data_IF_162943739268
#
_entry.id   IF_162943739268
#
_cell.length_a   1.000
_cell.length_b   1.000
_cell.length_c   1.000
_cell.angle_alpha   90.00
_cell.angle_beta   90.00
_cell.angle_gamma   90.00
#
_symmetry.space_group_name_H-M   'P 1'
#
loop_
_entity.id
_entity.type
_entity.pdbx_description
1 polymer ?
#
# COMPACT_ATOMS: atom_id res chain seq x y z
N UNK A 1 -21.91 -6.13 22.99
CA UNK A 1 -21.27 -5.23 23.62
C UNK A 1 -20.02 -4.66 22.85
N UNK A 2 -19.12 -5.34 22.44
CA UNK A 2 -18.14 -4.57 21.94
C UNK A 2 -18.15 -4.28 19.94
N UNK A 3 -19.03 -4.70 19.32
CA UNK A 3 -19.75 -4.23 18.21
C UNK A 3 -20.23 -2.98 17.75
N UNK A 4 -20.81 -2.44 19.30
CA UNK A 4 -22.18 -0.87 19.17
C UNK A 4 -20.38 -0.32 19.60
N UNK A 5 -19.24 -0.41 20.38
CA UNK A 5 -18.67 0.45 20.14
C UNK A 5 -17.35 0.89 19.55
N UNK A 6 -17.22 -0.09 18.60
CA UNK A 6 -16.68 -0.26 17.40
C UNK A 6 -17.30 0.45 15.97
N UNK A 7 -18.50 0.20 15.88
CA UNK A 7 -19.49 0.87 14.92
C UNK A 7 -19.91 2.25 15.14
N UNK A 8 -19.64 2.59 16.60
CA UNK A 8 -20.02 3.62 17.30
C UNK A 8 -18.32 4.71 16.41
N UNK A 9 -17.47 4.39 17.21
CA UNK A 9 -16.38 5.03 17.06
C UNK A 9 -15.74 5.35 15.44
N UNK A 10 -16.58 4.45 15.32
CA UNK A 10 -16.12 4.20 13.09
C UNK A 10 -16.88 5.47 12.98
N UNK A 11 -18.51 5.63 13.08
CA UNK A 11 -19.35 6.43 12.59
C UNK A 11 -19.05 7.86 13.57
N UNK A 12 -18.34 8.18 14.72
CA UNK A 12 -18.16 9.38 14.90
C UNK A 12 -16.26 9.75 13.97
N UNK A 13 -15.63 8.92 13.61
CA UNK A 13 -14.72 9.15 12.71
C UNK A 13 -14.92 9.65 11.34
N UNK A 14 -15.93 8.76 10.86
CA UNK A 14 -17.21 9.10 9.42
C UNK A 14 -17.62 10.30 9.66
N UNK A 15 -18.22 10.93 10.28
CA UNK A 15 -18.79 12.31 10.86
C UNK A 15 -17.93 13.30 10.72
N UNK A 16 -16.80 13.05 11.50
CA UNK A 16 -15.37 14.29 11.02
C UNK A 16 -14.86 14.44 9.84
N UNK A 17 -14.57 13.62 8.94
CA UNK A 17 -13.96 13.66 7.69
C UNK A 17 -14.65 14.98 6.54
N UNK A 18 -13.56 15.82 6.16
CA UNK A 18 -13.76 16.51 5.21
C UNK A 18 -14.84 16.06 4.15
N UNK A 19 -15.28 16.51 3.39
CA UNK A 19 -16.48 16.50 2.16
C UNK A 19 -15.19 15.90 1.10
N UNK A 20 -14.11 16.29 0.81
CA UNK A 20 -13.08 15.98 -0.01
C UNK A 20 -12.63 14.46 0.53
N UNK A 21 -12.47 13.97 1.90
CA UNK A 21 -12.39 12.47 2.04
C UNK A 21 -13.59 11.56 2.29
N UNK A 22 -14.81 12.22 2.03
CA UNK A 22 -16.22 11.80 2.22
C UNK A 22 -16.11 11.55 0.67
N UNK A 23 -16.22 12.02 -0.29
CA UNK A 23 -16.37 12.20 -1.76
C UNK A 23 -15.03 10.93 -2.17
N UNK A 24 -14.30 10.89 -1.96
CA UNK A 24 -13.05 10.01 -2.00
C UNK A 24 -13.45 8.52 -1.86
N UNK A 25 -13.85 8.24 -0.20
CA UNK A 25 -14.41 7.20 -0.36
C UNK A 25 -15.96 6.65 -0.60
N UNK A 26 -16.64 7.33 -1.13
CA UNK A 26 -17.56 7.15 -1.85
C UNK A 26 -17.37 6.78 -3.21
N UNK A 27 -16.34 7.07 -4.32
CA UNK A 27 -15.79 6.90 -5.50
C UNK A 27 -15.05 5.77 -5.19
N UNK A 28 -13.92 5.63 -4.69
CA UNK A 28 -13.11 4.44 -3.80
C UNK A 28 -14.21 2.63 -4.10
N UNK A 29 -15.25 3.43 -3.18
CA UNK A 29 -16.25 2.00 -2.89
C UNK A 29 -17.01 1.83 -3.83
N UNK A 30 -17.83 2.80 -4.56
CA UNK A 30 -18.32 2.94 -5.80
C UNK A 30 -17.75 2.24 -7.40
N UNK A 31 -16.57 2.34 -7.35
CA UNK A 31 -15.48 1.70 -8.12
C UNK A 31 -15.07 0.64 -8.24
N UNK A 32 -14.84 0.28 -6.95
CA UNK A 32 -14.58 -1.31 -6.40
C UNK A 32 -15.68 -2.08 -6.47
N UNK A 33 -16.65 -1.74 -6.20
CA UNK A 33 -18.22 -2.29 -6.15
C UNK A 33 -18.15 -2.30 -8.07
N UNK A 34 -18.12 -1.28 -8.86
CA UNK A 34 -18.52 -1.66 -10.25
C UNK A 34 -17.09 -2.78 -11.03
N UNK A 35 -16.09 -2.89 -10.47
CA UNK A 35 -15.29 -3.71 -11.01
C UNK A 35 -15.60 -5.25 -10.30
N UNK A 36 -15.93 -5.06 -9.40
CA UNK A 36 -16.48 -6.70 -8.28
C UNK A 36 -17.62 -7.03 -9.36
N UNK A 37 -18.66 -6.36 -9.65
CA UNK A 37 -19.85 -6.41 -10.54
C UNK A 37 -19.05 -7.21 -11.82
N UNK A 38 -18.80 -6.38 -12.37
CA UNK A 38 -18.08 -6.82 -13.79
C UNK A 38 -16.90 -8.32 -13.87
N UNK A 39 -16.30 -8.33 -13.15
CA UNK A 39 -15.62 -9.54 -12.78
C UNK A 39 -16.46 -11.17 -12.47
N UNK A 40 -17.32 -10.34 -11.61
CA UNK A 40 -18.39 -11.56 -11.42
C UNK A 40 -19.41 -11.73 -12.59
N UNK A 41 -19.99 -10.47 -13.13
CA UNK A 41 -20.58 -10.81 -14.47
C UNK A 41 -19.37 -11.88 -15.88
N UNK A 42 -18.12 -11.46 -16.00
CA UNK A 42 -17.42 -12.31 -16.39
C UNK A 42 -17.14 -13.88 -16.19
N UNK A 43 -17.49 -13.94 -14.27
CA UNK A 43 -17.13 -15.61 -14.65
C UNK A 43 -18.49 -16.10 -14.58
N UNK A 44 -19.76 -15.76 -14.59
CA UNK A 44 -20.74 -16.23 -15.48
C UNK A 44 -21.11 -16.35 -16.26
N UNK A 45 -20.61 -15.29 -17.46
CA UNK A 45 -20.88 -15.68 -18.90
C UNK A 45 -19.73 -16.01 -19.34
N UNK A 46 -19.15 -16.07 -18.66
CA UNK A 46 -17.57 -17.31 -19.08
C UNK A 46 -17.52 -19.10 -19.00
N UNK A 47 -18.56 -18.70 -17.70
CA UNK A 47 -19.01 -20.40 -17.64
C UNK A 47 -19.87 -20.88 -18.36
N UNK A 48 -20.83 -19.91 -18.83
CA UNK A 48 -21.86 -20.18 -20.31
C UNK A 48 -21.54 -20.69 -21.21
N UNK A 49 -19.80 -19.72 -21.88
CA UNK A 49 -20.19 -20.11 -23.35
C UNK A 49 -18.49 -21.09 -23.22
N UNK A 50 -18.20 -21.35 -22.31
CA UNK A 50 -17.29 -22.97 -22.08
C UNK A 50 -18.30 -24.26 -22.10
N UNK A 51 -19.82 -23.81 -21.86
CA UNK A 51 -20.68 -25.34 -21.63
C UNK A 51 -20.90 -24.95 -22.84
N UNK A 52 -20.59 -24.82 -24.09
CA UNK A 52 -21.48 -24.95 -25.28
C UNK A 52 -20.14 -24.52 -26.41
N UNK A 53 -18.77 -25.06 -26.02
CA UNK A 53 -18.28 -24.98 -27.46
C UNK A 53 -16.95 -25.87 -27.05
N UNK A 54 -16.74 -26.98 -27.62
CA UNK A 54 -15.90 -28.12 -27.49
C UNK A 54 -14.42 -27.38 -28.36
N UNK A 55 -13.76 -26.74 -27.93
CA UNK A 55 -12.95 -26.05 -29.02
C UNK A 55 -11.19 -25.52 -27.48
N UNK A 56 -10.44 -26.41 -27.52
CA UNK A 56 -9.09 -26.64 -27.01
C UNK A 56 -8.80 -25.55 -26.52
N UNK A 57 -9.29 -23.88 -26.79
CA UNK A 57 -8.42 -22.76 -26.01
C UNK A 57 -9.22 -22.43 -24.34
N UNK A 58 -8.31 -22.87 -24.03
CA UNK A 58 -8.11 -21.94 -22.11
C UNK A 58 -8.39 -23.07 -21.37
N UNK A 59 -8.63 -24.36 -21.18
CA UNK A 59 -8.60 -24.90 -20.14
C UNK A 59 -7.39 -25.35 -19.25
N UNK A 60 -7.15 -24.40 -17.58
CA UNK A 60 -6.05 -24.82 -17.30
C UNK A 60 -6.05 -26.24 -16.95
N UNK A 61 -4.86 -26.64 -16.76
CA UNK A 61 -4.42 -28.54 -16.63
C UNK A 61 -5.49 -28.86 -15.14
N UNK A 62 -5.97 -28.09 -14.76
CA UNK A 62 -6.74 -28.73 -13.69
C UNK A 62 -8.13 -29.01 -14.39
N UNK A 63 -8.53 -28.65 -15.03
CA UNK A 63 -9.51 -28.66 -15.84
C UNK A 63 -10.75 -27.17 -15.29
N UNK A 64 -9.98 -26.48 -15.00
CA UNK A 64 -11.03 -24.89 -14.54
C UNK A 64 -10.39 -23.88 -15.92
N UNK A 65 -11.10 -23.17 -15.99
CA UNK A 65 -11.16 -22.56 -17.35
C UNK A 65 -9.94 -21.26 -16.82
N UNK A 66 -8.90 -20.48 -17.48
CA UNK A 66 -8.19 -19.69 -17.51
C UNK A 66 -9.16 -17.98 -16.58
N UNK A 67 -9.85 -17.90 -17.29
CA UNK A 67 -10.70 -16.72 -16.71
C UNK A 67 -11.42 -16.55 -15.81
N UNK A 68 -11.81 -17.99 -14.68
CA UNK A 68 -11.84 -17.96 -13.76
C UNK A 68 -11.34 -17.91 -12.82
N UNK A 69 -9.51 -17.93 -12.82
CA UNK A 69 -8.22 -17.93 -12.39
C UNK A 69 -8.39 -16.12 -12.04
N UNK A 70 -8.17 -15.59 -13.70
CA UNK A 70 -8.19 -14.09 -13.41
C UNK A 70 -9.32 -13.57 -12.55
N UNK A 71 -10.34 -13.36 -12.82
CA UNK A 71 -11.90 -12.63 -12.02
C UNK A 71 -11.41 -13.33 -10.72
N UNK A 72 -11.04 -14.02 -10.14
CA UNK A 72 -10.60 -14.02 -8.75
C UNK A 72 -9.31 -13.27 -8.24
N UNK A 73 -8.79 -13.45 -8.95
CA UNK A 73 -6.91 -12.71 -8.25
C UNK A 73 -7.76 -10.74 -8.63
N UNK A 74 -8.32 -10.85 -9.85
CA UNK A 74 -9.28 -9.58 -9.73
C UNK A 74 -9.87 -9.12 -8.86
N UNK A 75 -10.73 -9.79 -8.42
CA UNK A 75 -11.78 -10.10 -6.91
C UNK A 75 -10.93 -9.15 -5.76
N UNK A 76 -10.17 -10.41 -5.36
CA UNK A 76 -8.87 -10.48 -4.33
C UNK A 76 -8.43 -8.49 -4.25
N UNK A 77 -7.88 -8.17 -5.61
CA UNK A 77 -6.67 -7.21 -5.64
C UNK A 77 -8.13 -6.07 -5.40
N UNK A 78 -8.88 -6.14 -6.12
CA UNK A 78 -9.66 -4.75 -5.36
C UNK A 78 -10.39 -4.74 -4.39
N UNK A 79 -10.51 -5.98 -3.71
CA UNK A 79 -10.66 -6.23 -1.98
C UNK A 79 -9.77 -5.32 -1.38
N UNK A 80 -8.48 -5.55 -1.67
CA UNK A 80 -7.12 -4.91 -1.18
C UNK A 80 -7.19 -3.59 -1.93
N UNK A 81 -7.42 -2.65 -2.99
CA UNK A 81 -8.13 -1.20 -3.41
C UNK A 81 -8.96 -0.74 -2.41
N UNK A 82 -9.76 -1.32 -2.46
CA UNK A 82 -11.16 -0.68 -1.44
C UNK A 82 -10.49 -1.20 0.55
N UNK A 83 -9.96 -1.79 0.68
CA UNK A 83 -9.04 -1.64 2.30
C UNK A 83 -7.71 -0.76 2.13
N UNK A 84 -7.40 -0.19 0.83
CA UNK A 84 -5.91 0.71 1.26
C UNK A 84 -7.24 2.60 1.15
N UNK A 85 -7.89 2.19 0.34
CA UNK A 85 -8.33 3.43 0.39
C UNK A 85 -9.51 4.03 1.59
N UNK A 86 -9.95 2.80 2.06
CA UNK A 86 -10.75 3.23 3.70
C UNK A 86 -9.08 3.51 4.13
N UNK A 87 -8.66 2.65 4.45
CA UNK A 87 -7.49 2.52 5.84
C UNK A 87 -6.56 3.85 5.70
N UNK A 88 -6.28 3.98 4.38
CA UNK A 88 -5.41 5.64 3.80
C UNK A 88 -6.48 6.93 4.69
N UNK A 89 -7.45 6.69 5.01
CA UNK A 89 -8.31 7.73 4.89
C UNK A 89 -8.51 8.10 6.28
N UNK A 90 -8.71 6.78 6.75
CA UNK A 90 -9.41 6.59 7.96
C UNK A 90 -7.98 7.11 9.51
N UNK A 91 -6.83 6.14 9.01
CA UNK A 91 -5.22 6.83 9.63
C UNK A 91 -4.62 7.57 9.08
N UNK A 92 -4.98 8.41 8.30
CA UNK A 92 -4.19 9.67 7.43
C UNK A 92 -2.82 9.31 6.93
N UNK A 93 -2.59 8.12 6.36
CA UNK A 93 -1.76 7.64 6.15
C UNK A 93 -1.26 7.62 4.30
N UNK A 94 0.20 9.06 4.50
CA UNK A 94 -0.47 8.79 3.08
C UNK A 94 0.49 7.89 2.48
N UNK A 95 0.93 6.72 3.14
CA UNK A 95 2.14 5.84 2.33
C UNK A 95 0.35 5.11 1.42
N UNK A 96 -0.49 4.57 2.50
CA UNK A 96 -1.50 3.94 2.19
C UNK A 96 -2.39 4.54 1.07
N UNK A 97 -2.50 6.22 0.92
CA UNK A 97 -3.07 6.53 -0.27
C UNK A 97 -2.14 6.62 -1.36
N UNK A 98 -0.77 6.37 -1.47
CA UNK A 98 0.25 6.59 -2.38
C UNK A 98 0.17 4.98 -2.98
N UNK A 99 0.39 4.11 -2.26
CA UNK A 99 -0.15 2.64 -2.56
C UNK A 99 -1.21 2.49 -3.33
N UNK A 100 -2.46 2.82 -2.73
CA UNK A 100 -3.78 2.44 -3.71
C UNK A 100 -3.44 3.53 -5.03
N UNK A 101 -2.83 4.80 -5.18
CA UNK A 101 -2.75 5.16 -6.09
C UNK A 101 -2.34 4.47 -7.16
N UNK A 102 -0.51 3.77 -6.63
CA UNK A 102 0.36 3.69 -7.85
C UNK A 102 -0.35 2.16 -8.18
N UNK A 103 -0.99 1.16 -6.96
CA UNK A 103 -1.45 -0.35 -7.42
C UNK A 103 -3.00 -0.21 -8.28
N UNK A 104 -4.33 0.76 -8.20
CA UNK A 104 -4.91 1.36 -9.42
C UNK A 104 -4.28 1.74 -10.77
N UNK A 105 -3.41 2.60 -10.54
CA UNK A 105 -2.44 3.06 -11.80
C UNK A 105 -1.81 1.35 -12.73
N UNK A 106 -1.32 0.63 -12.08
CA UNK A 106 -0.99 -0.68 -12.45
C UNK A 106 -2.04 -1.52 -13.00
N UNK A 107 -3.36 -1.53 -12.38
CA UNK A 107 -4.12 -2.33 -12.57
C UNK A 107 -5.09 -1.35 -14.05
N UNK A 108 -4.98 -0.17 -14.28
CA UNK A 108 -5.22 0.49 -15.34
C UNK A 108 -4.32 0.37 -16.34
N UNK A 109 -3.28 0.07 -16.35
CA UNK A 109 -2.18 -0.48 -17.75
C UNK A 109 -2.57 -1.76 -17.56
N UNK A 110 -2.57 -3.02 -16.76
CA UNK A 110 -3.20 -3.97 -17.05
C UNK A 110 -4.63 -4.31 -17.86
N UNK A 111 -5.26 -3.57 -17.63
CA UNK A 111 -6.43 -3.54 -18.12
C UNK A 111 -6.68 -2.82 -19.82
N UNK A 112 -5.69 -1.93 -19.87
CA UNK A 112 -5.42 -2.04 -21.24
C UNK A 112 -4.71 -2.86 -22.05
N UNK A 113 -3.97 -3.47 -21.39
CA UNK A 113 -3.12 -4.82 -22.26
C UNK A 113 -4.33 -5.73 -22.22
N UNK A 114 -5.04 -5.88 -21.47
CA UNK A 114 -5.78 -7.12 -21.33
C UNK A 114 -7.06 -6.66 -22.56
N UNK A 115 -7.04 -5.36 -22.86
CA UNK A 115 -8.54 -5.07 -24.17
C UNK A 115 -7.73 -5.58 -25.01
N UNK A 116 -6.43 -5.00 -25.66
CA UNK A 116 -5.79 -5.09 -26.60
C UNK A 116 -5.29 -6.67 -27.01
N UNK A 117 -5.69 -7.53 -25.82
CA UNK A 117 -5.09 -9.15 -25.80
C UNK A 117 -6.34 -10.32 -26.19
N UNK A 118 -7.56 -9.59 -26.23
CA UNK A 118 -8.71 -10.33 -26.37
C UNK A 118 -8.74 -9.97 -27.50
N UNK A 119 -8.65 -11.00 -28.97
CA UNK A 119 -9.34 -11.44 -29.73
C UNK A 119 -10.39 -11.71 -30.37
N UNK A 120 -11.44 -10.79 -30.09
CA UNK A 120 -12.62 -11.04 -30.24
C UNK A 120 -13.38 -9.28 -31.05
N UNK A 121 -14.28 -9.96 -31.80
CA UNK A 121 -14.63 -8.94 -32.62
C UNK A 121 -15.47 -7.81 -31.77
N UNK A 122 -16.59 -7.83 -30.76
CA UNK A 122 -16.84 -7.26 -30.36
C UNK A 122 -16.35 -7.41 -28.77
N UNK A 123 -15.84 -7.15 -27.71
CA UNK A 123 -15.42 -7.05 -26.45
C UNK A 123 -15.75 -6.01 -26.06
N UNK A 124 -17.65 -5.42 -25.83
CA UNK A 124 -18.11 -4.56 -25.12
C UNK A 124 -18.01 -4.36 -23.58
N UNK A 125 -18.32 -6.00 -23.07
CA UNK A 125 -17.74 -5.69 -21.83
C UNK A 125 -16.28 -5.20 -21.34
N UNK A 126 -15.04 -5.61 -22.13
CA UNK A 126 -14.02 -5.36 -21.59
C UNK A 126 -13.68 -3.94 -22.02
N UNK A 127 -14.23 -3.45 -22.58
CA UNK A 127 -14.35 -2.17 -23.67
C UNK A 127 -15.03 -1.22 -22.46
N UNK A 128 -15.94 -1.44 -22.10
CA UNK A 128 -16.94 -0.67 -20.81
C UNK A 128 -16.53 -0.68 -19.34
N UNK A 129 -15.39 -1.93 -18.59
CA UNK A 129 -14.79 -2.12 -17.86
C UNK A 129 -13.29 -0.74 -18.15
N UNK A 130 -13.00 -0.97 -19.36
CA UNK A 130 -11.61 -0.32 -19.49
C UNK A 130 -12.30 1.26 -19.56
N UNK A 131 -12.97 1.70 -19.83
CA UNK A 131 -13.73 3.18 -19.57
C UNK A 131 -14.10 3.30 -18.66
N UNK A 132 -14.46 2.49 -17.33
CA UNK A 132 -14.88 3.21 -15.87
C UNK A 132 -13.45 3.36 -15.32
N UNK A 133 -12.48 2.03 -15.20
CA UNK A 133 -11.36 1.87 -14.94
C UNK A 133 -10.43 3.59 -15.01
N UNK A 134 -10.23 3.83 -16.75
CA UNK A 134 -9.67 4.78 -16.83
C UNK A 134 -10.54 6.39 -16.08
N UNK A 135 -11.58 6.54 -16.25
CA UNK A 135 -12.50 7.63 -15.58
C UNK A 135 -12.15 7.54 -14.31
N UNK A 136 -12.57 6.62 -13.23
CA UNK A 136 -11.90 6.68 -11.85
C UNK A 136 -10.80 6.84 -11.37
N UNK A 137 -9.85 6.46 -12.48
CA UNK A 137 -8.55 6.37 -12.25
C UNK A 137 -7.74 8.33 -12.27
N UNK A 138 -8.66 8.96 -13.24
CA UNK A 138 -8.73 10.35 -12.89
C UNK A 138 -9.06 11.15 -11.84
N UNK A 139 -10.08 10.65 -11.56
CA UNK A 139 -10.40 11.49 -10.60
C UNK A 139 -9.68 11.01 -8.93
N UNK A 140 -8.93 9.74 -9.26
CA UNK A 140 -8.56 9.27 -7.64
C UNK A 140 -7.25 10.11 -7.87
N UNK A 141 -6.42 10.66 -9.43
CA UNK A 141 -5.62 11.18 -9.21
C UNK A 141 -5.33 12.92 -8.54
N UNK A 142 -6.46 13.73 -9.03
CA UNK A 142 -7.47 14.47 -8.77
C UNK A 142 -7.26 14.87 -6.79
N UNK A 143 -8.10 13.27 -6.61
CA UNK A 143 -8.83 13.85 -5.39
C UNK A 143 -7.53 13.31 -4.07
N UNK A 144 -6.65 12.66 -4.91
CA UNK A 144 -5.62 12.46 -3.77
C UNK A 144 -4.54 13.06 -3.54
N UNK A 145 -4.44 14.37 -4.68
CA UNK A 145 -3.84 15.25 -4.37
C UNK A 145 -4.25 16.16 -3.22
N UNK A 146 -5.16 16.61 -3.19
CA UNK A 146 -6.22 17.23 -2.21
C UNK A 146 -5.94 16.63 -0.53
N UNK A 147 -6.18 15.30 -0.75
CA UNK A 147 -6.02 14.79 0.19
C UNK A 147 -4.79 14.02 0.77
N UNK A 148 -3.33 14.23 -0.10
CA UNK A 148 -2.32 14.16 0.61
C UNK A 148 -1.80 15.44 1.47
N UNK A 149 -2.44 16.53 0.97
CA UNK A 149 -2.34 18.25 1.14
C UNK A 149 -2.93 18.08 2.98
N UNK A 150 -3.90 18.17 2.90
CA UNK A 150 -5.23 17.79 3.80
C UNK A 150 -4.31 16.76 5.09
N UNK A 151 -3.86 15.39 5.13
CA UNK A 151 -3.04 14.63 6.00
C UNK A 151 -1.81 15.47 6.47
N UNK A 152 -0.47 16.29 5.54
CA UNK A 152 0.06 16.79 6.29
C UNK A 152 -0.12 17.69 7.31
N UNK A 153 -1.05 18.54 7.12
CA UNK A 153 -2.25 19.23 7.63
C UNK A 153 -2.42 18.76 9.09
N UNK A 154 -2.92 17.68 9.23
CA UNK A 154 -3.68 16.98 10.46
C UNK A 154 -2.37 15.81 10.87
N UNK A 155 -1.47 15.83 10.36
CA UNK A 155 -0.24 15.44 11.23
C UNK A 155 0.56 16.67 11.82
N UNK A 156 0.45 17.71 11.33
CA UNK A 156 1.10 19.38 11.80
C UNK A 156 -0.02 19.40 12.93
N UNK A 157 -1.26 19.28 13.47
CA UNK A 157 -1.95 19.98 14.38
C UNK A 157 -1.58 18.58 15.35
N UNK A 158 -1.64 17.59 15.26
CA UNK A 158 -1.45 16.54 16.20
C UNK A 158 -0.05 16.92 17.03
N UNK A 159 1.45 16.57 16.02
CA UNK A 159 2.10 16.34 16.65
C UNK A 159 3.21 17.79 16.46
N UNK A 160 2.64 19.04 16.68
CA UNK A 160 2.83 20.39 16.63
C UNK A 160 4.11 20.77 15.73
N UNK A 161 5.30 21.35 16.55
CA UNK A 161 6.42 22.16 15.91
C UNK A 161 7.27 20.65 15.72
N UNK A 162 7.04 19.61 16.29
CA UNK A 162 8.33 18.74 16.47
C UNK A 162 8.87 17.86 15.16
N UNK A 163 9.77 17.80 14.57
CA UNK A 163 10.66 17.36 13.28
C UNK A 163 11.17 15.98 13.63
N UNK A 164 11.47 15.62 15.00
CA UNK A 164 11.83 14.25 15.39
C UNK A 164 10.63 13.64 15.17
N UNK A 165 9.55 14.08 16.11
CA UNK A 165 8.05 12.81 16.30
C UNK A 165 7.85 12.87 15.19
N UNK A 166 7.49 14.01 14.35
CA UNK A 166 7.02 13.68 12.83
C UNK A 166 7.84 12.67 12.45
N UNK A 167 8.93 12.90 12.03
CA UNK A 167 10.03 11.93 11.57
C UNK A 167 9.58 10.34 11.98
N UNK A 168 9.46 10.17 13.06
CA UNK A 168 9.13 8.86 13.83
C UNK A 168 7.72 8.79 13.57
N UNK A 169 6.81 9.50 13.52
CA UNK A 169 5.64 9.03 12.97
C UNK A 169 5.60 8.61 11.46
N UNK A 170 6.45 9.34 10.63
CA UNK A 170 6.40 8.61 9.33
C UNK A 170 6.94 7.36 9.14
N UNK A 171 7.83 6.97 10.05
CA UNK A 171 8.28 5.80 9.63
C UNK A 171 7.47 4.75 10.18
N UNK A 172 7.03 5.11 11.60
CA UNK A 172 5.82 3.93 11.89
C UNK A 172 4.54 4.20 10.58
N UNK A 173 4.30 5.29 10.15
CA UNK A 173 3.40 4.98 9.20
C UNK A 173 3.54 4.45 7.60
N UNK A 174 4.55 4.15 7.54
CA UNK A 174 5.16 3.48 6.24
C UNK A 174 5.62 2.31 6.30
N UNK A 175 6.20 2.13 7.65
CA UNK A 175 6.57 0.23 8.43
C UNK A 175 4.75 -0.48 8.20
N UNK A 176 3.72 0.19 8.16
CA UNK A 176 1.97 -0.03 8.45
C UNK A 176 1.82 -0.07 7.14
N UNK A 177 2.34 0.25 6.66
CA UNK A 177 2.15 0.78 4.94
C UNK A 177 2.78 -0.49 4.01
N UNK A 178 3.52 -0.67 4.32
CA UNK A 178 4.68 -2.16 4.05
C UNK A 178 4.27 -3.32 4.14
N UNK A 179 3.56 -3.46 5.43
CA UNK A 179 3.54 -4.37 6.25
C UNK A 179 2.21 -5.17 5.50
N UNK A 180 1.27 -4.13 5.37
CA UNK A 180 -0.20 -4.59 4.75
C UNK A 180 -0.28 -4.76 3.22
N UNK A 181 0.84 -4.36 2.62
CA UNK A 181 1.47 -4.80 1.36
C UNK A 181 1.73 -6.33 1.13
N UNK A 182 2.63 -6.41 2.18
CA UNK A 182 3.66 -7.52 2.15
C UNK A 182 2.63 -8.35 2.24
N UNK A 183 1.37 -8.41 3.34
CA UNK A 183 0.08 -9.62 3.00
C UNK A 183 -0.20 -9.16 1.86
N UNK A 184 -0.54 -8.28 0.92
CA UNK A 184 -1.63 -8.68 -0.32
C UNK A 184 -0.15 -9.18 -1.32
N UNK A 185 0.40 -9.00 -1.22
CA UNK A 185 1.69 -9.57 -2.05
C UNK A 185 2.24 -11.20 -1.94
N UNK A 186 1.76 -11.40 -0.51
CA UNK A 186 1.66 -12.85 -0.07
C UNK A 186 0.46 -13.34 -0.29
N UNK A 187 -0.49 -12.99 -0.37
CA UNK A 187 -1.85 -13.52 -0.59
C UNK A 187 -2.08 -13.67 -2.16
N UNK A 188 -1.32 -12.84 -2.88
CA UNK A 188 -1.57 -12.78 -4.25
C UNK A 188 -0.65 -14.43 -4.56
N UNK A 189 0.59 -14.10 -4.20
CA UNK A 189 1.47 -15.17 -4.94
C UNK A 189 0.90 -16.78 -4.29
N UNK A 190 0.26 -16.85 -3.20
CA UNK A 190 -0.43 -18.47 -2.56
C UNK A 190 -1.30 -18.30 -3.89
N UNK A 191 -2.09 -17.14 -3.90
CA UNK A 191 -3.15 -17.63 -4.68
C UNK A 191 -2.98 -18.22 -6.05
N UNK A 192 -2.60 -17.44 -6.72
CA UNK A 192 -1.29 -17.67 -8.14
C UNK A 192 -1.28 -19.25 -8.25
N UNK A 193 -0.41 -19.46 -7.14
CA UNK A 193 0.34 -20.80 -6.89
C UNK A 193 -0.27 -21.64 -6.47
N UNK A 194 -1.26 -21.59 -5.78
CA UNK A 194 -2.77 -22.57 -5.78
C UNK A 194 -3.19 -23.10 -6.94
N UNK A 195 -3.70 -21.91 -7.59
CA UNK A 195 -4.33 -22.16 -8.78
C UNK A 195 -3.78 -22.68 -9.81
N UNK A 196 -2.26 -22.55 -10.32
CA UNK A 196 -1.53 -23.02 -11.38
C UNK A 196 -1.47 -24.55 -11.00
N UNK A 197 -0.62 -24.68 -9.90
CA UNK A 197 0.01 -25.83 -9.63
C UNK A 197 -0.94 -26.90 -8.94
N UNK A 198 -1.73 -26.78 -8.37
CA UNK A 198 -2.58 -27.77 -7.24
C UNK A 198 -3.10 -29.08 -7.94
N UNK A 199 -2.92 -29.17 -9.29
CA UNK A 199 -2.99 -30.58 -9.85
C UNK A 199 -1.62 -31.20 -10.00
N UNK A 200 -0.16 -30.42 -9.52
CA UNK A 200 0.99 -31.48 -9.94
C UNK A 200 1.09 -31.73 -8.17
N UNK A 201 0.81 -32.01 -7.46
CA UNK A 201 1.15 -32.37 -5.89
C UNK A 201 0.05 -31.47 -5.20
N UNK A 202 -0.40 -32.86 -3.99
CA UNK A 202 -1.17 -32.17 -3.03
C UNK A 202 -0.22 -31.43 -1.62
N UNK A 203 0.66 -31.75 -1.85
CA UNK A 203 2.18 -31.92 -1.31
C UNK A 203 1.98 -30.21 -1.02
N UNK A 204 1.86 -29.57 -2.46
CA UNK A 204 1.81 -27.73 -2.87
C UNK A 204 0.71 -27.02 -2.27
N UNK A 205 -0.46 -27.61 -2.20
CA UNK A 205 -1.84 -26.87 -1.90
C UNK A 205 -1.56 -26.90 -0.10
N UNK A 206 -0.94 -28.33 0.46
CA UNK A 206 -0.66 -28.27 2.12
C UNK A 206 0.05 -27.11 2.46
N UNK A 207 1.16 -26.97 1.47
CA UNK A 207 1.93 -25.68 1.72
C UNK A 207 1.60 -24.77 1.51
N UNK A 208 0.83 -24.13 0.66
CA UNK A 208 -0.12 -22.79 0.29
C UNK A 208 -1.09 -22.36 1.84
N UNK A 209 -1.84 -23.89 2.07
CA UNK A 209 -2.66 -23.28 3.22
C UNK A 209 -1.58 -23.02 4.51
N UNK A 210 -0.24 -23.36 4.68
CA UNK A 210 0.36 -23.17 5.36
C UNK A 210 0.73 -21.58 5.42
N UNK A 211 1.04 -21.38 4.26
CA UNK A 211 1.81 -19.96 4.08
C UNK A 211 0.48 -19.16 3.96
N UNK A 212 -0.32 -19.13 3.38
CA UNK A 212 -1.66 -18.50 4.16
C UNK A 212 -1.87 -18.16 5.21
N UNK A 213 -1.93 -19.12 5.89
CA UNK A 213 -2.03 -18.66 7.52
C UNK A 213 -0.78 -17.77 7.81
N UNK A 214 0.81 -18.33 7.59
CA UNK A 214 2.17 -17.30 8.40
C UNK A 214 1.85 -16.20 7.71
N UNK A 215 1.48 -15.86 6.26
CA UNK A 215 1.01 -14.39 6.06
C UNK A 215 0.34 -13.97 6.80
N UNK A 216 -0.97 -14.49 7.18
CA UNK A 216 -2.03 -13.46 7.75
C UNK A 216 -1.19 -13.44 9.23
N UNK A 217 -0.60 -14.58 9.94
CA UNK A 217 0.46 -14.38 11.25
C UNK A 217 1.10 -13.57 11.20
N UNK A 218 1.97 -13.27 9.72
CA UNK A 218 3.23 -12.42 10.07
C UNK A 218 2.63 -11.00 10.07
N UNK A 219 1.50 -10.83 9.32
CA UNK A 219 1.20 -9.24 8.99
C UNK A 219 0.39 -8.95 10.42
N UNK A 220 -0.11 -9.91 10.90
CA UNK A 220 -0.85 -9.39 12.35
C UNK A 220 0.48 -9.07 13.81
N UNK A 221 1.42 -10.25 13.54
CA UNK A 221 2.41 -9.94 14.59
C UNK A 221 3.20 -8.52 14.58
N UNK A 222 3.45 -8.11 13.38
CA UNK A 222 4.19 -7.13 13.00
C UNK A 222 3.42 -5.40 13.09
N UNK A 223 2.28 -5.47 12.57
CA UNK A 223 0.95 -4.50 12.91
C UNK A 223 1.11 -4.53 14.77
N UNK A 224 0.85 -5.77 15.28
CA UNK A 224 0.82 -5.55 16.77
C UNK A 224 1.57 -5.12 17.74
N UNK A 225 2.96 -5.85 16.82
CA UNK A 225 4.22 -5.69 17.46
C UNK A 225 5.14 -4.26 17.41
N UNK A 226 4.78 -3.43 16.37
CA UNK A 226 4.92 -1.92 16.11
C UNK A 226 3.70 -0.95 17.03
N UNK A 227 2.45 -1.24 17.32
CA UNK A 227 1.36 -0.69 17.80
C UNK A 227 1.84 -0.45 19.27
N UNK A 228 2.04 -1.74 19.99
CA UNK A 228 2.33 -2.16 21.08
C UNK A 228 3.45 -1.31 22.10
N UNK A 229 4.29 -1.31 20.73
CA UNK A 229 6.29 -1.02 21.20
C UNK A 229 6.56 -2.00 21.68
N UNK A 230 6.17 -3.81 21.13
CA UNK A 230 6.43 -4.95 21.71
C UNK A 230 7.59 -5.33 21.47
N UNK A 231 8.90 -5.07 21.83
CA UNK A 231 10.27 -5.62 21.39
C UNK A 231 10.23 -7.69 20.88
N UNK A 232 9.41 -8.31 21.34
CA UNK A 232 9.43 -9.43 22.02
C UNK A 232 8.30 -9.99 20.59
N UNK A 233 7.41 -9.55 20.18
CA UNK A 233 6.78 -9.26 18.69
C UNK A 233 7.66 -8.88 17.55
N UNK A 234 8.52 -8.02 18.00
CA UNK A 234 9.31 -7.37 17.05
C UNK A 234 10.74 -8.82 16.67
N UNK A 235 10.82 -9.03 17.56
CA UNK A 235 11.87 -9.88 17.46
C UNK A 235 11.54 -11.19 16.78
N UNK A 236 10.21 -11.78 16.98
CA UNK A 236 9.91 -12.24 16.18
C UNK A 236 9.41 -12.26 15.08
N UNK A 237 9.32 -11.01 14.52
CA UNK A 237 8.79 -10.53 13.24
C UNK A 237 9.66 -10.49 12.27
N UNK A 238 11.24 -9.99 12.75
CA UNK A 238 12.10 -10.18 12.59
C UNK A 238 12.87 -11.47 11.85
N UNK A 239 12.79 -12.93 12.76
CA UNK A 239 13.50 -13.82 12.75
C UNK A 239 12.65 -14.81 11.75
N UNK A 240 11.05 -14.69 11.70
CA UNK A 240 10.06 -14.83 10.86
C UNK A 240 10.14 -15.05 9.26
N UNK A 241 10.92 -13.56 8.99
CA UNK A 241 10.56 -12.62 7.85
C UNK A 241 11.29 -13.36 6.79
N UNK A 242 12.53 -14.26 6.93
CA UNK A 242 12.76 -15.51 6.09
C UNK A 242 12.14 -16.08 5.43
N UNK A 243 10.89 -16.83 5.89
CA UNK A 243 10.22 -17.50 5.32
C UNK A 243 9.81 -17.65 4.42
N UNK A 244 9.35 -16.40 4.17
CA UNK A 244 8.59 -15.88 2.70
C UNK A 244 9.21 -15.93 1.54
N UNK A 245 10.61 -15.10 1.62
CA UNK A 245 11.38 -14.99 0.62
C UNK A 245 12.01 -16.73 -0.08
N UNK A 246 12.20 -17.32 1.17
CA UNK A 246 12.75 -18.83 1.24
C UNK A 246 11.68 -19.50 0.45
N UNK A 247 10.28 -19.35 0.79
CA UNK A 247 9.58 -20.01 -0.24
C UNK A 247 9.25 -20.05 -1.44
N UNK A 248 9.68 -18.23 -1.57
CA UNK A 248 9.60 -17.98 -3.59
C UNK A 248 10.54 -18.57 -3.97
N UNK A 249 11.63 -18.48 -3.08
CA UNK A 249 12.91 -19.32 -4.25
C UNK A 249 12.56 -20.36 -4.31
N UNK A 250 12.65 -21.64 -3.23
CA UNK A 250 12.59 -22.78 -3.72
C UNK A 250 11.71 -23.02 -4.49
N UNK A 251 10.14 -22.04 -5.06
CA UNK A 251 9.26 -22.35 -5.59
C UNK A 251 9.91 -22.37 -7.37
N UNK A 252 10.80 -21.08 -7.19
CA UNK A 252 11.67 -20.63 -8.76
C UNK A 252 12.54 -21.86 -8.95
N UNK A 253 13.23 -22.36 -8.09
CA UNK A 253 13.45 -23.11 -8.54
C UNK A 253 12.94 -24.66 -9.66
N UNK A 254 12.12 -25.08 -8.40
CA UNK A 254 10.99 -26.06 -8.59
C UNK A 254 10.59 -25.99 -9.88
N UNK A 255 9.76 -24.60 -10.54
CA UNK A 255 9.59 -24.22 -11.40
C UNK A 255 10.40 -24.26 -13.07
N UNK A 256 11.76 -23.89 -12.21
CA UNK A 256 12.84 -24.12 -13.38
C UNK A 256 13.22 -25.41 -13.58
N UNK A 257 13.01 -26.17 -12.92
CA UNK A 257 14.16 -27.55 -12.87
C UNK A 257 12.96 -28.37 -13.52
N UNK A 258 11.56 -28.47 -13.41
CA UNK A 258 10.86 -29.31 -14.05
C UNK A 258 9.48 -28.56 -14.33
N UNK A 259 9.87 -27.74 -16.16
CA UNK A 259 8.75 -26.91 -16.46
C UNK A 259 7.73 -27.85 -16.83
N UNK A 260 7.67 -29.02 -17.06
CA UNK A 260 6.83 -29.91 -17.83
C UNK A 260 5.79 -30.56 -16.83
N UNK A 261 6.17 -30.17 -15.12
CA UNK A 261 5.20 -30.58 -14.88
C UNK A 261 4.52 -29.88 -13.83
N UNK A 262 4.53 -28.32 -13.92
CA UNK A 262 4.28 -27.06 -13.02
C UNK A 262 3.63 -26.04 -14.50
N UNK A 263 3.10 -27.05 -15.60
CA UNK A 263 2.28 -26.75 -16.81
C UNK A 263 2.76 -25.51 -17.49
N UNK A 264 2.64 -25.19 -18.54
CA UNK A 264 3.15 -24.42 -19.78
C UNK A 264 2.12 -23.06 -20.05
N UNK A 265 1.29 -23.66 -19.23
CA UNK A 265 0.16 -22.48 -19.63
C UNK A 265 -0.21 -21.54 -18.39
N UNK A 266 0.70 -21.45 -17.44
CA UNK A 266 1.35 -20.68 -16.22
C UNK A 266 1.40 -19.33 -16.46
N UNK A 267 1.07 -18.08 -15.57
CA UNK A 267 1.14 -16.54 -15.74
C UNK A 267 2.98 -16.43 -15.24
N UNK A 268 3.50 -17.11 -15.94
CA UNK A 268 5.00 -17.02 -14.77
C UNK A 268 5.83 -15.71 -15.22
N UNK A 269 5.30 -14.98 -16.46
CA UNK A 269 6.00 -13.53 -16.09
C UNK A 269 5.07 -13.05 -15.21
N UNK A 270 4.02 -12.78 -14.91
CA UNK A 270 2.97 -11.93 -13.99
C UNK A 270 3.88 -12.86 -12.23
N UNK A 271 3.61 -13.91 -12.13
CA UNK A 271 4.01 -14.67 -11.15
C UNK A 271 5.49 -14.00 -10.61
N UNK A 272 6.75 -14.36 -11.61
CA UNK A 272 7.77 -13.15 -11.42
C UNK A 272 8.26 -12.12 -10.94
N UNK A 273 7.13 -11.20 -11.78
CA UNK A 273 6.78 -9.59 -11.48
C UNK A 273 6.43 -9.41 -9.86
N UNK A 274 5.35 -10.27 -9.56
CA UNK A 274 5.03 -10.20 -8.24
C UNK A 274 5.88 -10.62 -7.11
N UNK A 275 6.82 -11.66 -7.61
CA UNK A 275 7.74 -12.26 -6.49
C UNK A 275 8.46 -11.31 -6.32
N UNK A 276 8.70 -10.65 -7.64
CA UNK A 276 10.15 -9.95 -7.06
C UNK A 276 9.66 -8.30 -6.31
N UNK A 277 8.38 -7.93 -6.73
CA UNK A 277 7.80 -6.88 -5.68
C UNK A 277 8.00 -7.55 -4.42
N UNK A 278 7.74 -8.66 -4.30
CA UNK A 278 7.26 -9.19 -2.74
C UNK A 278 8.64 -9.09 -1.66
N UNK A 279 9.75 -9.61 -2.36
CA UNK A 279 10.80 -9.73 -2.03
C UNK A 279 11.71 -8.45 -1.57
N UNK A 280 11.62 -7.41 -2.57
CA UNK A 280 11.87 -6.66 -2.87
C UNK A 280 11.10 -5.20 -1.60
N UNK A 281 9.57 -5.88 -1.75
CA UNK A 281 8.65 -5.41 -0.30
C UNK A 281 8.91 -6.14 1.11
N UNK A 282 9.55 -7.01 0.98
CA UNK A 282 10.05 -7.29 2.21
C UNK A 282 11.62 -6.93 2.66
N UNK A 283 12.73 -6.93 1.90
CA UNK A 283 13.50 -6.58 1.94
C UNK A 283 13.55 -4.75 2.93
N UNK A 284 12.58 -4.05 2.32
CA UNK A 284 12.24 -2.95 2.82
C UNK A 284 11.24 -2.88 4.13
N UNK A 285 10.25 -3.45 4.32
CA UNK A 285 9.79 -4.17 5.61
C UNK A 285 11.06 -4.34 6.51
N UNK A 286 11.81 -5.41 6.24
CA UNK A 286 12.91 -5.13 7.48
C UNK A 286 13.55 -4.20 7.95
N UNK A 287 13.97 -3.12 6.62
CA UNK A 287 14.81 -2.12 6.81
C UNK A 287 14.52 -1.09 7.98
N UNK A 288 12.59 -0.70 7.30
CA UNK A 288 11.78 0.45 7.72
C UNK A 288 11.46 -0.38 9.22
N UNK A 289 11.26 -1.78 9.19
CA UNK A 289 10.91 -1.88 10.73
C UNK A 289 12.16 -2.18 11.69
N UNK A 290 13.17 -2.22 11.13
CA UNK A 290 14.26 -1.76 11.82
C UNK A 290 14.19 -0.33 12.68
N UNK A 291 14.15 0.68 11.78
CA UNK A 291 14.20 2.05 12.05
C UNK A 291 12.90 2.30 13.32
N UNK A 292 11.78 1.64 12.65
CA UNK A 292 10.67 1.90 13.50
C UNK A 292 10.85 1.15 15.17
N UNK A 293 11.47 0.34 14.88
CA UNK A 293 11.75 -0.15 16.51
C UNK A 293 12.70 0.39 16.96
N UNK A 294 13.83 1.33 16.23
CA UNK A 294 15.03 2.33 17.07
C UNK A 294 14.37 3.38 17.43
N UNK A 295 13.25 3.71 17.36
CA UNK A 295 11.85 4.91 17.82
C UNK A 295 11.13 4.49 18.96
N UNK A 296 11.38 3.01 19.59
CA UNK A 296 10.56 2.64 21.09
C UNK A 296 10.66 3.47 21.55
N UNK A 297 9.88 3.95 22.78
CA UNK A 297 9.88 4.38 24.14
C UNK A 297 10.70 5.95 23.89
N UNK A 298 10.55 6.82 22.64
CA UNK A 298 10.99 8.19 22.27
C UNK A 298 9.55 8.58 22.21
N UNK A 299 8.56 8.73 22.96
CA UNK A 299 7.24 9.71 23.56
C UNK A 299 6.63 9.25 21.97
N UNK A 300 6.60 8.53 20.96
CA UNK A 300 5.65 8.49 19.86
C UNK A 300 4.15 8.33 20.25
N UNK A 301 4.52 7.05 21.27
CA UNK A 301 2.98 6.60 21.38
C UNK A 301 2.37 7.71 22.13
N UNK A 302 2.91 8.48 23.41
CA UNK A 302 2.20 9.07 24.03
C UNK A 302 1.59 10.44 23.07
N UNK A 303 2.27 10.89 22.59
CA UNK A 303 2.08 12.21 21.48
C UNK A 303 1.16 11.60 20.42
N UNK A 304 1.18 10.86 20.15
CA UNK A 304 0.73 10.34 18.77
C UNK A 304 -0.70 9.92 19.33
N UNK A 305 -1.05 8.96 20.42
CA UNK A 305 -2.29 8.36 20.20
C UNK A 305 -2.89 8.75 21.57
N UNK A 306 -2.51 8.81 22.61
CA UNK A 306 -3.19 9.46 23.90
C UNK A 306 -3.46 11.03 24.05
N UNK A 307 -3.05 11.96 23.14
CA UNK A 307 -3.74 13.52 23.30
C UNK A 307 -5.21 13.37 21.91
N UNK A 308 -5.69 11.75 21.47
CA UNK A 308 -6.62 11.85 20.77
C UNK A 308 -8.11 11.99 21.56
N UNK A 309 -7.78 12.01 22.86
CA UNK A 309 -9.12 11.82 24.14
C UNK A 309 -9.39 13.61 24.49
N UNK A 310 -8.29 14.19 24.42
CA UNK A 310 -8.69 15.75 25.00
C UNK A 310 -9.12 16.93 23.90
N UNK A 311 -8.52 17.40 22.61
CA UNK A 311 -8.04 18.31 21.78
C UNK A 311 -9.80 18.09 20.71
N UNK A 312 -9.64 16.55 20.40
CA UNK A 312 -10.83 15.84 19.21
C UNK A 312 -12.05 16.42 19.63
N UNK A 313 -12.61 16.44 21.12
CA UNK A 313 -13.68 16.82 21.59
C UNK A 313 -14.03 18.49 21.35
N UNK A 314 -12.64 19.51 21.31
CA UNK A 314 -13.06 20.19 21.80
C UNK A 314 -13.17 21.69 20.18
N UNK A 315 -13.10 20.98 18.50
CA UNK A 315 -13.49 21.97 17.43
C UNK A 315 -14.29 20.81 16.54
N UNK A 316 -15.42 20.79 16.12
CA UNK A 316 -15.76 20.95 15.03
C UNK A 316 -15.28 21.24 14.10
N UNK A 317 -14.41 20.55 13.05
CA UNK A 317 -13.42 20.66 11.87
C UNK A 317 -14.60 22.07 10.97
N UNK A 318 -14.44 22.73 11.12
CA UNK A 318 -14.63 23.88 9.72
C UNK A 318 -13.45 23.34 8.46
N UNK A 319 -14.43 22.76 7.83
CA UNK A 319 -13.10 22.23 6.25
C UNK A 319 -12.51 23.89 6.10
N UNK A 320 -11.23 23.96 6.66
CA UNK A 320 -10.17 24.96 6.29
C UNK A 320 -10.38 24.56 4.56
N UNK A 321 -10.44 26.06 3.60
CA UNK A 321 -10.63 26.26 2.92
C UNK A 321 -9.04 25.28 1.92
N UNK A 322 -9.41 24.31 0.84
CA UNK A 322 -7.48 23.90 0.68
C UNK A 322 -7.05 25.02 -0.34
N UNK A 323 -8.03 25.95 -0.35
CA UNK A 323 -6.87 26.87 -1.72
C UNK A 323 -6.06 28.15 -0.75
N UNK A 324 -5.98 27.51 0.84
CA UNK A 324 -5.61 28.68 1.82
C UNK A 324 -4.09 27.52 2.53
N UNK A 325 -3.71 26.93 2.01
CA UNK A 325 -2.98 25.94 2.31
C UNK A 325 -1.61 26.38 1.50
N UNK A 326 -0.55 26.94 2.49
CA UNK A 326 0.77 27.17 1.74
C UNK A 326 1.15 26.06 1.35
N UNK A 327 2.16 25.78 0.32
CA UNK A 327 2.45 25.13 -0.74
C UNK A 327 4.17 24.71 0.17
N UNK A 328 3.60 23.87 0.78
CA UNK A 328 4.65 23.01 1.87
C UNK A 328 5.75 22.40 0.91
N UNK A 329 6.41 22.82 0.17
CA UNK A 329 7.70 22.20 -0.41
C UNK A 329 8.64 21.88 0.78
N UNK A 330 9.08 20.44 0.26
CA UNK A 330 10.09 19.80 1.15
C UNK A 330 11.43 20.83 1.11
N UNK A 331 11.58 20.57 2.40
CA UNK A 331 12.80 21.67 2.08
C UNK A 331 14.02 21.48 0.82
N UNK A 332 13.88 22.30 -0.09
CA UNK A 332 15.25 21.88 -0.79
C UNK A 332 16.43 22.37 0.15
N UNK A 333 17.85 21.30 -0.26
CA UNK A 333 18.59 21.93 0.50
C UNK A 333 19.59 23.07 0.31
N UNK A 334 18.65 24.35 -0.40
CA UNK A 334 18.88 25.47 -0.35
C UNK A 334 18.37 26.47 0.08
N UNK A 335 17.50 25.93 0.97
CA UNK A 335 16.46 26.96 1.86
C UNK A 335 16.97 27.70 2.74
N UNK A 336 18.59 27.62 2.99
CA UNK A 336 20.00 28.13 4.24
C UNK A 336 19.57 29.57 4.03
N UNK A 337 19.45 30.13 2.90
CA UNK A 337 19.60 31.26 2.65
C UNK A 337 18.51 32.47 2.39
N UNK A 338 17.04 32.58 2.95
CA UNK A 338 16.62 33.47 3.47
C UNK A 338 15.81 33.30 4.77
N UNK A 339 16.01 34.24 5.77
CA UNK A 339 15.51 34.55 7.35
C UNK A 339 16.26 35.52 7.90
N UNK A 340 17.28 36.43 7.44
CA UNK A 340 17.79 36.91 8.14
C UNK A 340 16.85 37.84 9.35
N UNK A 341 16.13 37.56 10.24
CA UNK A 341 15.19 38.51 10.92
C UNK A 341 16.25 39.69 11.50
N UNK A 342 16.07 40.41 11.29
CA UNK A 342 16.34 42.18 11.84
C UNK A 342 16.30 42.39 13.39
N UNK A 343 16.86 41.57 13.98
CA UNK A 343 17.11 42.12 15.53
C UNK A 343 18.69 41.71 16.16
N UNK A 344 19.26 41.75 15.29
CA UNK A 344 20.83 41.53 16.08
C UNK A 344 21.79 43.22 15.80
N UNK A 345 22.04 43.44 17.32
CA UNK A 345 22.57 44.61 17.15
C UNK A 345 23.89 44.14 17.32
N UNK A 346 24.55 45.26 16.89
CA UNK A 346 26.27 44.96 15.78
C UNK A 346 27.32 45.07 17.49
N UNK A 347 27.11 44.57 18.75
CA UNK A 347 27.81 44.75 20.31
C UNK A 347 27.89 43.30 20.77
N UNK A 348 27.77 41.76 20.00
CA UNK A 348 28.47 40.86 20.49
C UNK A 348 29.71 40.20 19.11
N UNK A 349 30.23 41.25 18.67
CA UNK A 349 31.79 40.17 18.06
C UNK A 349 32.75 40.01 18.49
N UNK A 350 32.97 38.92 19.64
CA UNK A 350 34.44 38.25 19.90
C UNK A 350 35.13 38.04 18.41
N UNK A 351 36.63 38.67 18.67
CA UNK A 351 37.30 38.77 17.71
C UNK A 351 38.24 37.41 17.41
N UNK A 352 38.25 36.62 18.70
CA UNK A 352 38.94 35.57 18.73
C UNK A 352 38.27 34.13 18.03
N UNK A 353 37.18 34.25 17.45
CA UNK A 353 36.36 32.97 16.65
C UNK A 353 37.01 32.94 15.52
N UNK A 354 37.92 32.06 14.98
CA UNK A 354 38.15 31.41 13.75
C UNK A 354 37.28 31.47 12.42
N UNK A 355 36.88 32.76 11.60
CA UNK A 355 36.03 32.43 10.28
C UNK A 355 36.32 31.31 10.16
N UNK A 356 35.32 30.31 10.08
CA UNK A 356 35.24 28.83 9.25
C UNK A 356 35.13 28.84 8.08
N UNK A 357 34.84 30.10 7.42
CA UNK A 357 34.86 30.38 5.98
C UNK A 357 36.71 29.86 5.21
N UNK A 358 37.54 29.94 5.95
CA UNK A 358 38.66 30.11 6.03
C UNK A 358 39.18 28.45 6.03
N UNK A 359 38.52 27.42 5.95
CA UNK A 359 38.99 26.12 5.96
C UNK A 359 38.27 25.47 4.57
N UNK A 360 37.63 26.31 3.57
CA UNK A 360 36.98 25.37 2.51
C UNK A 360 37.35 26.51 0.98
N UNK A 361 38.54 27.09 1.45
CA UNK A 361 39.31 27.43 -0.50
C UNK A 361 39.64 26.20 -1.16
N UNK A 362 39.07 25.58 -2.24
CA UNK A 362 39.86 24.59 -3.17
C UNK A 362 40.98 25.40 -3.89
N UNK A 363 41.98 24.00 -3.12
CA UNK A 363 43.15 24.67 -3.64
C UNK A 363 43.50 24.06 -5.26
N UNK A 364 42.93 25.29 -6.25
CA UNK A 364 43.21 24.60 -7.63
C UNK A 364 44.88 24.97 -7.74
N UNK A 365 45.74 23.73 -8.00
CA UNK A 365 47.28 23.62 -8.15
C UNK A 365 47.22 23.13 -9.72
N UNK A 366 47.99 23.54 -10.82
CA UNK A 366 48.17 23.63 -12.09
C UNK A 366 48.53 22.06 -12.43
#
# INVERSE_FOLDING_TARGET
>A
MVQTAWATKLRDKLLRLNRVSKAFLILATADCFIIIVLALLQLITGYTTVGTSTTDKSIGENGVPRYVYWSILEILTVCFFLYFAWDSVLTENVFELWAFQIATFLASVYAVIQYYSVEEENNTVGAFQLAVILTFQVCFWALSYTLHRSFGWWVFRRLGADIELKSMYKNYQLFLAQVKFDLQFGLLLVMMSTFFFAAASPVFVFVEIVMLAFTIFYATLGIRGIQREDRRLMHWFFGLGIIAPINIVIKAVLIASDPDDYGANAPYAQMAVTASLAIINRITVMINGKRAYENFGRGLRENAFDHTNDDDAAEAPEAMDVALLPVFDTPSSNAVARGRHSSLTVQDYDPNLVDASALFQPTLES
#
